data_IF_079878901406
#
_entry.id   IF_079878901406
#
_cell.length_a   1.000
_cell.length_b   1.000
_cell.length_c   1.000
_cell.angle_alpha   90.00
_cell.angle_beta   90.00
_cell.angle_gamma   90.00
#
_symmetry.space_group_name_H-M   'P 1'
#
loop_
_entity.id
_entity.type
_entity.pdbx_description
1 polymer ?
#
# COMPACT_ATOMS: atom_id res chain seq x y z
N UNK A 1 -57.97 4.73 13.01
CA UNK A 1 -56.88 3.65 13.16
C UNK A 1 -56.49 3.79 14.84
N UNK A 2 -56.37 2.55 14.86
CA UNK A 2 -56.58 2.06 16.44
C UNK A 2 -54.84 1.88 17.28
N UNK A 3 -55.31 2.51 18.65
CA UNK A 3 -53.95 2.47 19.27
C UNK A 3 -52.60 1.68 19.64
N UNK A 4 -53.01 0.39 18.92
CA UNK A 4 -52.44 -0.70 18.98
C UNK A 4 -51.05 -0.61 18.12
N UNK A 5 -51.22 0.11 16.99
CA UNK A 5 -50.25 0.04 15.64
C UNK A 5 -48.79 1.58 16.40
N UNK A 6 -49.70 2.49 17.17
CA UNK A 6 -48.70 3.60 17.76
C UNK A 6 -47.49 3.02 19.02
N UNK A 7 -47.72 2.09 19.58
CA UNK A 7 -47.10 1.35 20.42
C UNK A 7 -46.29 0.50 20.05
N UNK A 8 -46.39 -0.06 18.97
CA UNK A 8 -45.87 -1.20 18.37
C UNK A 8 -44.58 0.11 17.47
N UNK A 9 -44.83 1.13 16.72
CA UNK A 9 -43.80 2.28 16.39
C UNK A 9 -42.93 2.48 17.29
N UNK A 10 -43.78 2.81 18.31
CA UNK A 10 -42.73 3.62 19.31
C UNK A 10 -41.45 3.00 19.92
N UNK A 11 -41.62 1.62 20.49
CA UNK A 11 -41.06 0.58 20.78
C UNK A 11 -39.60 0.18 20.03
N UNK A 12 -39.80 -0.03 18.80
CA UNK A 12 -39.25 0.21 17.91
C UNK A 12 -38.27 1.10 17.16
N UNK A 13 -38.32 2.35 17.63
CA UNK A 13 -37.82 3.65 17.20
C UNK A 13 -36.38 3.90 18.74
N UNK A 14 -37.35 3.25 19.70
CA UNK A 14 -36.12 3.55 21.04
C UNK A 14 -35.26 2.74 20.56
N UNK A 15 -35.01 0.99 20.37
CA UNK A 15 -34.25 0.37 20.13
C UNK A 15 -33.11 0.90 18.88
N UNK A 16 -32.94 1.54 18.33
CA UNK A 16 -32.17 2.11 17.22
C UNK A 16 -31.10 2.86 17.48
N UNK A 17 -31.68 3.58 18.91
CA UNK A 17 -30.80 4.68 18.82
C UNK A 17 -29.06 4.28 20.12
N UNK A 18 -29.04 3.08 20.52
CA UNK A 18 -28.00 2.27 20.80
C UNK A 18 -26.98 1.64 19.24
N UNK A 19 -27.80 1.01 18.79
CA UNK A 19 -27.00 1.29 17.73
C UNK A 19 -25.98 1.94 16.64
N UNK A 20 -27.20 3.23 16.64
CA UNK A 20 -26.40 3.94 15.80
C UNK A 20 -24.90 4.60 16.46
N UNK A 21 -24.60 4.41 18.02
CA UNK A 21 -23.95 5.10 18.49
C UNK A 21 -22.56 4.66 18.76
N UNK A 22 -22.70 2.79 18.20
CA UNK A 22 -21.41 2.71 18.30
C UNK A 22 -20.81 2.07 16.76
N UNK A 23 -21.42 2.86 16.31
CA UNK A 23 -20.99 3.20 14.14
C UNK A 23 -19.90 3.79 14.47
N UNK A 24 -20.32 5.66 15.09
CA UNK A 24 -18.83 6.49 15.12
C UNK A 24 -18.03 6.54 15.91
N UNK A 25 -17.91 5.59 16.93
CA UNK A 25 -16.44 5.20 17.51
C UNK A 25 -15.07 4.28 16.47
N UNK A 26 -16.00 3.80 15.83
CA UNK A 26 -14.69 2.81 14.87
C UNK A 26 -14.62 3.26 13.54
N UNK A 27 -14.63 5.12 13.88
CA UNK A 27 -14.16 5.34 12.65
C UNK A 27 -12.49 5.63 12.89
N UNK A 28 -11.56 4.61 12.49
CA UNK A 28 -10.34 4.74 12.44
C UNK A 28 -10.31 5.76 11.25
N UNK A 29 -9.42 7.09 11.69
CA UNK A 29 -9.45 7.88 11.13
C UNK A 29 -7.61 7.20 10.49
N UNK A 30 -7.60 6.76 9.23
CA UNK A 30 -6.89 6.19 8.49
C UNK A 30 -6.33 7.02 7.88
N UNK A 31 -4.53 7.77 8.42
CA UNK A 31 -4.38 9.16 7.33
C UNK A 31 -4.57 9.00 6.07
N UNK A 32 -5.53 9.76 5.50
CA UNK A 32 -5.46 9.89 4.45
C UNK A 32 -4.09 10.81 3.49
N UNK A 33 -3.28 9.74 3.16
CA UNK A 33 -1.69 10.75 2.92
C UNK A 33 -2.35 10.96 1.41
N UNK A 34 -2.45 11.96 0.99
CA UNK A 34 -2.87 12.75 -0.31
C UNK A 34 -1.62 12.47 -1.18
N UNK A 35 -0.90 11.63 -1.24
CA UNK A 35 -0.13 11.17 -2.37
C UNK A 35 -0.64 9.89 -2.68
N UNK A 36 -0.59 10.25 -3.91
CA UNK A 36 -1.34 8.57 -4.87
C UNK A 36 -0.46 7.45 -4.46
N UNK A 37 -1.04 6.77 -3.74
CA UNK A 37 -0.32 5.70 -3.21
C UNK A 37 0.28 5.05 -3.57
N UNK A 38 1.77 5.28 -4.32
CA UNK A 38 2.92 4.50 -4.67
C UNK A 38 2.37 2.77 -4.52
N UNK A 39 2.23 1.96 -5.38
CA UNK A 39 2.41 0.33 -4.79
C UNK A 39 3.62 -0.08 -5.26
N UNK A 40 4.62 0.01 -4.49
CA UNK A 40 5.64 -0.84 -4.97
C UNK A 40 6.07 -2.04 -5.11
N UNK A 41 4.80 -2.78 -4.41
CA UNK A 41 4.81 -4.53 -4.88
C UNK A 41 3.93 -4.56 -6.27
N UNK A 42 2.97 -3.75 -6.72
CA UNK A 42 2.75 -3.81 -8.03
C UNK A 42 3.53 -3.60 -8.88
N UNK A 43 4.71 -2.61 -8.63
CA UNK A 43 5.43 -2.00 -9.58
C UNK A 43 6.47 -3.46 -9.65
N UNK A 44 6.66 -3.25 -8.56
CA UNK A 44 7.76 -4.79 -8.65
C UNK A 44 7.34 -5.75 -9.39
N UNK A 45 6.66 -6.43 -8.85
CA UNK A 45 5.28 -7.35 -9.79
C UNK A 45 5.75 -7.33 -11.06
N UNK A 46 5.12 -5.78 -11.69
CA UNK A 46 4.83 -5.70 -12.59
C UNK A 46 6.32 -5.63 -14.08
N UNK A 47 7.08 -4.47 -13.23
CA UNK A 47 8.72 -4.21 -13.62
C UNK A 47 9.96 -5.06 -13.50
N UNK A 48 9.69 -5.48 -12.26
CA UNK A 48 11.12 -6.13 -11.43
C UNK A 48 11.32 -7.38 -11.68
N UNK A 49 10.28 -8.37 -11.10
CA UNK A 49 10.31 -9.66 -11.18
C UNK A 49 10.98 -10.57 -12.62
N UNK A 50 10.47 -10.10 -13.86
CA UNK A 50 10.87 -10.38 -14.56
C UNK A 50 12.31 -11.22 -14.96
N UNK A 51 13.62 -10.13 -14.06
CA UNK A 51 15.00 -10.06 -13.55
C UNK A 51 15.34 -10.70 -12.30
N UNK A 52 14.24 -10.38 -11.51
CA UNK A 52 14.39 -10.13 -10.22
C UNK A 52 13.89 -11.81 -9.45
N UNK A 53 13.03 -11.92 -10.52
CA UNK A 53 12.68 -13.28 -9.66
C UNK A 53 10.96 -12.70 -8.80
N UNK A 54 10.10 -13.42 -8.28
CA UNK A 54 8.76 -13.43 -7.20
C UNK A 54 9.90 -12.80 -6.09
N UNK A 55 10.12 -13.18 -5.58
CA UNK A 55 10.88 -12.76 -3.77
C UNK A 55 12.05 -11.67 -4.36
N UNK A 56 12.53 -11.43 -5.11
CA UNK A 56 14.01 -10.57 -5.44
C UNK A 56 15.09 -11.51 -5.28
N UNK A 57 15.41 -12.61 -5.42
CA UNK A 57 16.20 -13.68 -4.98
C UNK A 57 17.07 -13.68 -6.23
N UNK A 58 17.05 -13.07 -7.16
CA UNK A 58 18.12 -13.00 -8.54
C UNK A 58 18.64 -11.37 -8.72
N UNK A 59 19.84 -11.04 -8.30
CA UNK A 59 21.04 -10.50 -8.95
C UNK A 59 19.94 -9.00 -7.92
N UNK A 60 19.72 -9.06 -6.70
CA UNK A 60 19.51 -8.01 -5.94
C UNK A 60 20.30 -8.68 -4.72
N UNK A 61 21.09 -7.77 -4.36
CA UNK A 61 22.05 -7.59 -3.10
C UNK A 61 21.87 -6.84 -2.26
N UNK A 62 21.00 -7.21 -0.86
CA UNK A 62 20.37 -7.02 0.58
C UNK A 62 21.44 -6.02 1.48
N UNK A 63 22.71 -6.39 1.05
CA UNK A 63 24.18 -5.61 1.70
C UNK A 63 24.55 -4.87 1.51
N UNK A 64 24.16 -4.10 0.24
CA UNK A 64 24.65 -2.53 0.10
C UNK A 64 23.36 -1.20 0.68
N UNK A 65 24.27 -0.53 0.71
CA UNK A 65 23.70 0.60 0.98
C UNK A 65 22.22 1.47 0.68
N UNK A 66 20.99 2.08 0.90
CA UNK A 66 20.17 2.45 0.43
C UNK A 66 20.34 3.24 -0.54
N UNK A 67 21.58 3.85 -0.57
CA UNK A 67 22.28 5.23 -0.96
C UNK A 67 22.35 4.60 -2.57
N UNK A 68 23.02 3.41 -2.62
CA UNK A 68 23.82 2.44 -3.50
C UNK A 68 22.84 1.71 -4.67
N UNK A 69 22.18 1.28 -3.71
CA UNK A 69 20.56 0.73 -4.59
C UNK A 69 19.86 1.80 -5.11
N UNK A 70 19.58 2.98 -4.86
CA UNK A 70 19.21 4.26 -5.06
C UNK A 70 20.20 4.68 -6.51
N UNK A 71 21.08 4.70 -6.22
CA UNK A 71 21.91 5.24 -7.69
C UNK A 71 22.00 4.29 -8.33
N UNK A 72 21.33 2.54 -8.19
CA UNK A 72 21.38 1.76 -8.87
C UNK A 72 20.54 1.84 -9.75
N UNK A 73 19.02 1.78 -8.86
CA UNK A 73 17.37 1.72 -9.61
C UNK A 73 17.41 2.66 -10.35
N UNK A 74 18.19 4.18 -9.93
CA UNK A 74 17.59 5.43 -10.63
C UNK A 74 18.22 5.57 -12.13
N UNK A 75 19.70 5.32 -12.03
CA UNK A 75 21.30 5.34 -12.76
C UNK A 75 21.60 4.78 -13.49
N UNK A 76 21.53 3.15 -13.36
CA UNK A 76 22.01 2.11 -13.66
C UNK A 76 21.63 1.95 -15.04
N UNK A 77 22.04 2.46 -16.23
CA UNK A 77 21.55 1.86 -17.16
C UNK A 77 22.53 0.52 -17.68
N UNK A 78 22.58 -0.38 -17.01
CA UNK A 78 23.51 -1.32 -16.80
C UNK A 78 22.55 -2.53 -18.24
N UNK A 79 23.45 -3.34 -19.14
CA UNK A 79 22.96 -4.79 -19.95
C UNK A 79 21.58 -5.04 -19.07
N UNK A 80 20.24 -4.92 -19.42
CA UNK A 80 19.28 -5.86 -18.23
C UNK A 80 19.03 -5.39 -17.32
N UNK A 81 19.10 -3.69 -16.95
CA UNK A 81 18.32 -2.81 -16.16
C UNK A 81 18.51 -1.69 -16.37
N UNK A 82 17.51 -0.80 -16.92
CA UNK A 82 17.56 0.23 -17.11
C UNK A 82 17.28 0.98 -16.15
N UNK A 83 18.26 2.51 -16.53
CA UNK A 83 17.81 3.71 -15.48
C UNK A 83 16.19 3.91 -15.24
N UNK A 84 15.74 3.75 -14.27
CA UNK A 84 14.12 3.65 -14.12
C UNK A 84 14.18 5.89 -13.95
N UNK A 85 14.58 6.38 -13.55
CA UNK A 85 14.59 8.05 -13.68
C UNK A 85 14.09 8.50 -14.82
N UNK A 86 14.91 7.70 -16.13
CA UNK A 86 14.44 7.79 -17.47
C UNK A 86 12.59 7.16 -17.94
N UNK A 87 12.49 6.57 -16.61
CA UNK A 87 10.75 5.78 -16.64
C UNK A 87 10.30 7.06 -15.82
N UNK A 88 10.27 7.42 -15.55
CA UNK A 88 9.23 7.93 -13.91
C UNK A 88 9.26 7.96 -12.78
N UNK A 89 10.43 6.79 -12.40
CA UNK A 89 10.38 6.48 -11.05
C UNK A 89 11.37 7.48 -10.14
N UNK A 90 10.82 8.41 -9.36
CA UNK A 90 11.83 9.33 -8.25
C UNK A 90 12.34 8.46 -7.30
N UNK A 91 12.70 8.84 -6.26
CA UNK A 91 13.80 8.34 -5.54
C UNK A 91 12.66 8.02 -3.95
N UNK A 92 11.73 8.62 -3.91
CA UNK A 92 11.01 8.03 -3.04
C UNK A 92 10.35 6.91 -3.77
N UNK A 93 9.82 6.70 -4.92
CA UNK A 93 9.33 5.20 -5.19
C UNK A 93 10.88 4.26 -5.09
N UNK A 94 11.44 5.08 -5.71
CA UNK A 94 12.84 3.85 -5.99
C UNK A 94 13.18 3.42 -4.18
N UNK A 95 13.14 4.22 -3.54
CA UNK A 95 13.21 3.78 -1.79
C UNK A 95 12.22 2.76 -1.63
N UNK A 96 10.92 2.88 -1.63
CA UNK A 96 9.82 2.10 -1.85
C UNK A 96 9.80 0.91 -2.55
N UNK A 97 10.74 0.94 -3.52
CA UNK A 97 10.26 -0.43 -4.41
C UNK A 97 11.55 -1.27 -3.73
N UNK A 98 12.83 -0.84 -3.08
CA UNK A 98 13.73 -1.27 -2.55
C UNK A 98 13.53 -1.68 -1.27
N UNK A 99 12.74 -1.11 -0.61
CA UNK A 99 12.37 -1.41 0.92
C UNK A 99 11.22 -2.81 0.92
N UNK A 100 10.68 -2.79 -0.42
CA UNK A 100 9.65 -4.00 -0.75
C UNK A 100 10.70 -5.17 -1.01
N UNK A 101 11.37 -4.57 -1.67
CA UNK A 101 12.29 -5.99 -2.15
C UNK A 101 13.36 -6.87 -1.08
N UNK A 102 13.77 -5.77 -0.21
CA UNK A 102 14.18 -6.16 1.25
C UNK A 102 13.17 -6.72 2.10
N UNK A 103 11.99 -6.41 2.31
CA UNK A 103 11.14 -7.38 2.92
C UNK A 103 10.94 -8.72 2.43
N UNK A 104 11.23 -8.87 0.99
CA UNK A 104 10.86 -10.46 0.43
C UNK A 104 11.83 -11.77 0.90
N UNK A 105 12.93 -10.98 1.52
CA UNK A 105 13.99 -11.66 1.75
C UNK A 105 13.60 -12.26 3.17
N UNK A 106 13.09 -11.80 3.66
CA UNK A 106 13.05 -11.28 5.63
C UNK A 106 11.82 -12.89 5.85
N UNK A 107 10.53 -13.07 4.39
CA UNK A 107 9.62 -14.10 4.40
C UNK A 107 9.96 -15.35 4.24
#
# INVERSE_FOLDING_TARGET
MTSKQIKLKLAAILCMLPLLALVVLNSRTVPTSTAQEFDAAAVFKAKCTMCHGQKAERKFDASKSDDELLQIVLKSGKPGMPAFETKGITEEQAKAIIAHMKSLHQQ
#
